data_IF_723452294475
#
_entry.id   IF_723452294475
#
_cell.length_a   1.000
_cell.length_b   1.000
_cell.length_c   1.000
_cell.angle_alpha   90.00
_cell.angle_beta   90.00
_cell.angle_gamma   90.00
#
_symmetry.space_group_name_H-M   'P 1'
#
loop_
_entity.id
_entity.type
_entity.pdbx_description
1 polymer ?
#
# COMPACT_ATOMS: atom_id res chain seq x y z
N UNK A 1 -3.24 -5.43 -32.27
CA UNK A 1 -2.71 -5.43 -31.24
C UNK A 1 -1.62 -6.48 -30.51
N UNK A 2 -0.55 -6.39 -30.13
CA UNK A 2 0.82 -7.05 -29.91
C UNK A 2 0.24 -7.94 -28.51
N UNK A 3 0.11 -9.31 -28.01
CA UNK A 3 0.30 -10.25 -27.52
C UNK A 3 0.67 -9.45 -25.98
N UNK A 4 2.02 -8.68 -25.57
CA UNK A 4 2.04 -8.57 -24.62
C UNK A 4 1.21 -7.52 -23.86
N UNK A 5 0.53 -6.27 -24.66
CA UNK A 5 -0.32 -5.65 -24.45
C UNK A 5 -1.69 -6.07 -24.00
N UNK A 6 -2.15 -7.34 -24.86
CA UNK A 6 -3.65 -8.37 -24.09
C UNK A 6 -3.46 -8.65 -22.99
N UNK A 7 -2.15 -9.26 -22.59
CA UNK A 7 -1.36 -9.60 -21.29
C UNK A 7 -1.37 -8.90 -20.22
N UNK A 8 -0.79 -7.67 -20.54
CA UNK A 8 -0.58 -6.71 -19.48
C UNK A 8 -2.29 -5.99 -19.01
N UNK A 9 -3.07 -6.21 -20.16
CA UNK A 9 -4.53 -5.52 -19.83
C UNK A 9 -5.33 -6.77 -18.95
N UNK A 10 -4.93 -7.94 -19.48
CA UNK A 10 -5.96 -9.13 -18.58
C UNK A 10 -4.95 -8.48 -17.16
N UNK A 11 -4.14 -8.65 -16.90
CA UNK A 11 -3.24 -9.10 -15.75
C UNK A 11 -3.48 -7.47 -14.68
N UNK A 12 -4.08 -5.98 -15.66
CA UNK A 12 -4.41 -5.02 -14.96
C UNK A 12 -6.14 -4.90 -14.25
N UNK A 13 -7.00 -5.58 -15.12
CA UNK A 13 -7.80 -5.93 -15.13
C UNK A 13 -8.58 -6.90 -13.74
N UNK A 14 -7.39 -7.86 -14.11
CA UNK A 14 -7.26 -8.74 -12.72
C UNK A 14 -7.02 -8.05 -11.17
N UNK A 15 -6.51 -7.34 -11.15
CA UNK A 15 -5.42 -7.14 -9.82
C UNK A 15 -5.72 -5.97 -9.53
N UNK A 16 -7.01 -4.87 -10.71
CA UNK A 16 -7.05 -3.49 -10.51
C UNK A 16 -7.25 -3.15 -9.15
N UNK A 17 -8.09 -3.81 -7.81
CA UNK A 17 -8.44 -3.84 -7.23
C UNK A 17 -7.21 -3.58 -6.15
N UNK A 18 -6.49 -4.71 -6.25
CA UNK A 18 -5.55 -4.64 -5.14
C UNK A 18 -4.32 -3.65 -5.44
N UNK A 19 -4.34 -3.02 -6.53
CA UNK A 19 -3.73 -1.96 -6.78
C UNK A 19 -4.08 -0.55 -6.43
N UNK A 20 -5.07 -0.55 -6.34
CA UNK A 20 -6.12 0.65 -5.75
C UNK A 20 -6.33 0.69 -4.34
N UNK A 21 -6.02 -0.69 -3.63
CA UNK A 21 -6.00 -0.92 -2.39
C UNK A 21 -5.04 -0.06 -1.80
N UNK A 22 -3.55 -0.39 -2.48
CA UNK A 22 -2.57 -0.04 -2.03
C UNK A 22 -2.37 1.80 -2.09
N UNK A 23 -2.86 2.08 -3.28
CA UNK A 23 -3.24 3.55 -3.29
C UNK A 23 -3.93 4.36 -2.53
N UNK A 24 -5.25 3.88 -1.89
CA UNK A 24 -5.75 4.51 -0.56
C UNK A 24 -5.05 3.81 0.63
N UNK A 25 -3.89 3.63 0.58
CA UNK A 25 -3.46 3.10 1.77
C UNK A 25 -2.47 4.24 2.29
N UNK A 26 -2.12 4.86 0.72
CA UNK A 26 -1.25 6.46 0.76
C UNK A 26 -2.09 7.69 0.52
N UNK A 27 -2.97 7.57 0.07
CA UNK A 27 -3.78 8.88 -0.19
C UNK A 27 -5.40 8.58 0.38
N UNK A 28 -5.68 9.74 0.88
CA UNK A 28 -7.39 9.68 0.85
C UNK A 28 -8.14 10.74 -0.66
N UNK A 29 -7.16 11.17 -0.93
CA UNK A 29 -7.76 12.60 -1.81
C UNK A 29 -7.68 11.32 -3.21
N UNK A 30 -9.06 11.85 -3.92
CA UNK A 30 -9.47 11.23 -5.04
C UNK A 30 -8.65 11.00 -6.37
N UNK A 31 -7.85 12.38 -6.72
CA UNK A 31 -7.28 12.57 -7.59
C UNK A 31 -5.56 12.26 -7.53
N UNK A 32 -5.28 12.09 -6.33
CA UNK A 32 -4.08 11.99 -5.75
C UNK A 32 -3.75 10.16 -6.14
N UNK A 33 -5.06 9.60 -5.71
CA UNK A 33 -5.07 7.93 -5.82
C UNK A 33 -5.23 7.77 -7.66
N UNK A 34 -6.18 8.71 -8.39
CA UNK A 34 -5.60 8.48 -9.75
C UNK A 34 -4.34 8.49 -10.15
N UNK A 35 -3.81 9.27 -9.94
CA UNK A 35 -2.38 9.63 -10.51
C UNK A 35 -1.42 8.83 -9.73
N UNK A 36 -1.45 8.17 -8.41
CA UNK A 36 -0.51 6.72 -7.78
C UNK A 36 -1.21 5.49 -8.89
N UNK A 37 -2.28 5.55 -8.92
CA UNK A 37 -2.79 4.34 -9.88
C UNK A 37 -2.41 4.04 -11.35
N UNK A 38 -2.65 5.27 -11.97
CA UNK A 38 -1.78 5.85 -12.90
C UNK A 38 -0.47 5.53 -13.42
N UNK A 39 0.77 6.13 -12.29
CA UNK A 39 2.42 6.04 -12.08
C UNK A 39 2.46 4.19 -11.89
N UNK A 40 1.39 3.70 -11.07
CA UNK A 40 1.80 1.95 -10.78
C UNK A 40 1.25 1.48 -11.95
N UNK A 41 0.51 2.06 -12.84
CA UNK A 41 -0.02 1.19 -14.07
C UNK A 41 1.19 1.25 -15.25
N UNK A 42 1.99 2.94 -15.36
CA UNK A 42 3.25 2.96 -16.25
C UNK A 42 4.83 2.10 -15.72
N UNK A 43 4.50 2.08 -14.46
CA UNK A 43 5.83 1.05 -13.60
C UNK A 43 5.74 -0.14 -14.16
N UNK A 44 4.51 -0.62 -13.51
CA UNK A 44 3.94 -1.69 -13.87
C UNK A 44 4.23 -2.73 -15.71
N UNK A 45 3.96 -1.22 -16.86
CA UNK A 45 4.28 -1.81 -17.97
C UNK A 45 6.09 -1.98 -18.34
N UNK A 46 6.52 -0.69 -17.35
CA UNK A 46 7.73 -1.29 -17.46
C UNK A 46 8.58 -2.16 -17.89
N UNK A 47 8.01 -2.89 -16.19
CA UNK A 47 8.50 -4.07 -15.52
C UNK A 47 8.20 -5.57 -16.18
N UNK A 48 6.93 -5.06 -17.26
CA UNK A 48 6.24 -6.54 -17.15
C UNK A 48 6.84 -7.31 -18.28
N UNK A 49 7.62 -6.71 -19.54
CA UNK A 49 8.65 -7.39 -20.54
C UNK A 49 9.64 -8.19 -19.84
N UNK A 50 10.15 -7.62 -18.40
CA UNK A 50 10.93 -8.45 -17.55
C UNK A 50 10.71 -9.15 -16.75
N UNK A 51 9.40 -9.39 -16.76
CA UNK A 51 8.83 -10.22 -15.32
C UNK A 51 8.99 -11.82 -15.99
N UNK A 52 10.05 -12.53 -15.52
CA UNK A 52 10.29 -13.68 -15.73
C UNK A 52 9.43 -14.71 -14.90
N UNK A 53 8.49 -14.39 -14.19
CA UNK A 53 7.86 -15.67 -13.14
C UNK A 53 9.06 -16.11 -12.03
N UNK A 54 9.85 -14.98 -12.03
CA UNK A 54 10.54 -15.21 -10.73
C UNK A 54 10.20 -15.00 -9.18
N UNK A 55 9.17 -14.05 -9.59
CA UNK A 55 8.52 -14.25 -8.08
C UNK A 55 6.51 -14.06 -8.74
N UNK A 56 5.69 -14.28 -7.71
CA UNK A 56 4.37 -14.77 -7.91
C UNK A 56 3.84 -13.29 -8.70
N UNK A 57 2.66 -13.48 -9.68
CA UNK A 57 2.64 -12.27 -10.17
C UNK A 57 2.01 -11.17 -9.04
N UNK A 58 1.22 -11.69 -8.27
CA UNK A 58 0.52 -10.95 -6.78
C UNK A 58 1.27 -10.40 -6.19
N UNK A 59 2.48 -11.14 -5.44
CA UNK A 59 3.71 -10.64 -5.36
C UNK A 59 4.15 -9.54 -5.81
N UNK A 60 4.46 -9.92 -7.37
CA UNK A 60 5.10 -8.42 -7.96
C UNK A 60 4.43 -7.09 -7.88
N UNK A 61 3.01 -7.14 -8.29
CA UNK A 61 1.69 -6.24 -8.41
C UNK A 61 1.69 -5.47 -7.07
N UNK A 62 1.94 -6.19 -6.03
CA UNK A 62 2.01 -5.83 -4.39
C UNK A 62 3.18 -4.50 -4.39
N UNK A 63 4.35 -5.48 -4.81
CA UNK A 63 6.05 -4.27 -4.56
C UNK A 63 6.11 -3.12 -5.45
N UNK A 64 5.28 -3.78 -6.79
CA UNK A 64 5.55 -2.37 -8.09
C UNK A 64 4.26 -1.43 -7.14
N UNK A 65 3.17 -1.57 -6.49
CA UNK A 65 2.50 -0.25 -6.06
C UNK A 65 3.04 0.01 -5.02
N UNK A 66 3.28 -0.51 -4.37
CA UNK A 66 3.73 -0.31 -2.71
C UNK A 66 4.93 0.79 -2.70
N UNK A 67 6.14 0.22 -3.95
CA UNK A 67 7.25 0.98 -4.38
C UNK A 67 7.03 2.67 -5.05
N UNK A 68 6.12 2.50 -5.85
CA UNK A 68 5.17 3.35 -6.47
C UNK A 68 4.83 4.64 -5.56
N UNK A 69 3.97 4.21 -4.55
CA UNK A 69 3.44 5.09 -3.84
C UNK A 69 4.47 5.51 -2.81
N UNK A 70 5.46 4.73 -2.20
CA UNK A 70 6.05 4.98 -1.31
C UNK A 70 7.16 6.01 -1.63
N UNK A 71 7.79 6.31 -3.11
CA UNK A 71 8.59 6.96 -3.62
C UNK A 71 7.60 8.32 -3.88
N UNK A 72 6.82 8.31 -4.41
CA UNK A 72 5.54 9.05 -4.34
C UNK A 72 5.10 10.12 -3.07
N UNK A 73 5.37 9.65 -1.85
CA UNK A 73 5.11 10.23 -1.09
C UNK A 73 6.48 10.45 -0.62
N UNK A 74 7.47 10.12 -0.26
CA UNK A 74 9.30 10.74 -0.17
C UNK A 74 9.36 12.07 -1.42
N UNK A 75 8.24 11.99 -2.14
CA UNK A 75 9.36 13.13 -3.14
C UNK A 75 8.23 14.33 -2.80
N UNK A 76 6.67 13.70 -2.56
CA UNK A 76 6.06 14.77 -1.43
C UNK A 76 6.63 15.46 -0.59
N UNK A 77 6.90 14.83 0.45
CA UNK A 77 7.58 15.08 1.93
C UNK A 77 8.60 15.82 1.57
N UNK A 78 9.73 15.80 0.62
CA UNK A 78 10.84 16.38 0.74
C UNK A 78 10.01 17.69 -0.28
N UNK A 79 9.28 18.04 -0.55
CA UNK A 79 8.77 19.18 -1.48
C UNK A 79 7.86 19.80 -0.64
N UNK A 80 6.95 19.36 0.35
CA UNK A 80 6.33 20.05 1.64
C UNK A 80 6.85 20.20 2.92
N UNK A 81 8.17 20.45 3.54
CA UNK A 81 8.35 20.43 4.18
C UNK A 81 7.77 20.99 5.45
N UNK A 82 6.99 20.54 5.75
CA UNK A 82 5.87 20.69 7.28
C UNK A 82 4.38 20.60 7.58
N UNK A 83 3.77 20.17 6.17
CA UNK A 83 2.75 19.84 6.04
C UNK A 83 2.16 18.58 6.61
N UNK A 84 1.55 18.35 7.49
CA UNK A 84 1.18 17.01 8.27
C UNK A 84 0.56 16.29 7.66
N UNK A 85 0.54 15.11 7.42
CA UNK A 85 -0.60 14.90 6.55
C UNK A 85 -1.42 14.19 7.38
N UNK A 86 -2.42 15.60 7.02
CA UNK A 86 -4.07 15.37 7.52
C UNK A 86 -4.75 14.50 5.87
N UNK A 87 -4.59 13.07 7.24
CA UNK A 87 -5.49 12.43 5.95
C UNK A 87 -7.18 12.85 6.69
N UNK A 88 -7.38 13.32 5.09
CA UNK A 88 -9.36 13.74 5.07
C UNK A 88 -9.74 12.28 5.01
N UNK A 89 -10.02 12.13 6.37
CA UNK A 89 -11.13 11.26 6.72
C UNK A 89 -12.41 11.19 5.84
N UNK A 90 -12.67 11.77 5.07
CA UNK A 90 -14.00 12.36 4.87
C UNK A 90 -14.73 11.38 3.50
N UNK A 91 -13.70 10.47 2.62
CA UNK A 91 -13.83 10.22 1.50
C UNK A 91 -14.90 8.81 2.13
N UNK A 92 -14.96 8.44 3.04
CA UNK A 92 -15.81 7.32 3.47
C UNK A 92 -17.05 7.79 4.47
N UNK A 93 -17.57 8.53 4.25
CA UNK A 93 -18.53 9.17 5.47
C UNK A 93 -19.83 8.11 5.59
N UNK A 94 -19.79 6.96 5.60
CA UNK A 94 -20.81 6.12 6.32
C UNK A 94 -20.86 6.46 8.12
N UNK A 95 -22.10 6.88 8.65
CA UNK A 95 -22.44 7.13 9.55
C UNK A 95 -22.43 5.90 10.77
N UNK A 96 -21.13 5.16 10.90
CA UNK A 96 -21.53 3.38 11.10
C UNK A 96 -20.30 3.45 12.56
N UNK A 97 -20.46 3.50 13.61
CA UNK A 97 -19.69 2.72 14.52
C UNK A 97 -18.03 2.39 14.04
N UNK A 98 -18.78 1.18 13.05
CA UNK A 98 -17.24 0.67 12.96
C UNK A 98 -16.49 1.45 11.75
N UNK A 99 -17.50 2.37 11.17
CA UNK A 99 -16.47 3.46 10.56
C UNK A 99 -15.54 4.12 10.92
N UNK A 100 -15.90 4.46 12.35
CA UNK A 100 -15.22 5.27 13.10
C UNK A 100 -14.38 5.01 13.55
N UNK A 101 -14.42 3.49 14.55
CA UNK A 101 -13.09 3.09 14.59
C UNK A 101 -11.72 2.09 13.41
N UNK A 102 -12.50 2.03 12.41
CA UNK A 102 -11.63 2.00 10.84
C UNK A 102 -10.92 3.09 10.60
N UNK A 103 -11.33 4.39 10.76
CA UNK A 103 -11.04 5.90 10.69
C UNK A 103 -9.71 6.11 11.63
N UNK A 104 -10.02 5.96 12.92
CA UNK A 104 -9.26 5.68 13.73
C UNK A 104 -8.11 5.06 13.96
N UNK A 105 -8.44 4.08 13.38
CA UNK A 105 -7.03 2.80 13.08
C UNK A 105 -6.24 3.35 11.81
N UNK A 106 -6.60 4.06 10.91
CA UNK A 106 -6.13 4.17 9.51
C UNK A 106 -5.38 5.34 10.20
N UNK A 107 -5.90 5.90 10.78
CA UNK A 107 -5.33 7.59 10.89
C UNK A 107 -4.15 6.98 12.09
N UNK A 108 -4.32 6.34 13.12
CA UNK A 108 -3.22 5.72 13.61
C UNK A 108 -1.63 5.04 12.57
N UNK A 109 -2.14 4.08 11.88
CA UNK A 109 -1.34 3.24 10.76
C UNK A 109 -0.52 4.86 9.75
N UNK A 110 -1.54 5.57 9.48
CA UNK A 110 -0.36 7.23 8.72
C UNK A 110 0.51 7.20 9.60
N UNK A 111 0.55 6.82 11.02
CA UNK A 111 1.35 7.96 11.89
C UNK A 111 2.90 6.60 11.40
N UNK A 112 2.94 5.45 10.90
CA UNK A 112 3.79 4.20 10.96
C UNK A 112 4.74 5.33 9.85
N UNK A 113 6.26 4.70 10.12
CA UNK A 113 6.71 5.07 8.71
C UNK A 113 6.46 4.24 7.71
N UNK A 114 6.61 4.52 6.89
CA UNK A 114 6.56 3.35 5.34
C UNK A 114 6.46 1.85 5.45
N UNK A 115 7.88 1.88 5.83
CA UNK A 115 8.06 0.03 5.94
C UNK A 115 7.20 -0.41 6.59
N UNK A 116 6.75 -0.17 8.04
CA UNK A 116 5.91 -0.76 8.71
C UNK A 116 4.55 -0.27 8.63
N UNK A 117 4.47 0.62 8.13
CA UNK A 117 2.71 0.54 7.60
C UNK A 117 2.67 -0.11 6.45
N UNK A 118 2.83 -0.08 5.48
CA UNK A 118 3.39 -1.85 4.73
C UNK A 118 2.82 -3.36 5.04
N UNK A 119 3.73 -3.39 5.82
CA UNK A 119 3.82 -4.42 6.73
C UNK A 119 2.41 -4.75 7.29
N UNK A 120 1.50 -3.86 8.04
CA UNK A 120 0.76 -3.63 9.11
C UNK A 120 -0.26 -3.91 8.00
N UNK A 121 -0.57 -3.29 7.10
CA UNK A 121 -1.71 -3.07 5.87
C UNK A 121 -1.81 -4.56 4.87
N UNK A 122 -0.24 -4.82 4.40
CA UNK A 122 -0.50 -6.12 4.12
C UNK A 122 -1.00 -7.52 4.73
N UNK A 123 -0.67 -7.35 6.39
CA UNK A 123 -1.27 -8.36 7.18
C UNK A 123 -2.67 -7.86 7.38
N UNK A 124 -3.47 -6.88 7.18
CA UNK A 124 -4.83 -6.01 7.32
C UNK A 124 -5.42 -7.56 5.74
N UNK A 125 -4.77 -7.22 5.05
CA UNK A 125 -5.00 -7.99 3.97
C UNK A 125 -5.04 -9.70 4.03
N UNK A 126 -4.98 -10.12 5.38
CA UNK A 126 -4.94 -11.52 5.51
C UNK A 126 -3.47 -12.07 4.78
N UNK A 127 -2.33 -11.54 3.90
CA UNK A 127 -1.33 -12.12 3.65
C UNK A 127 -1.16 -13.06 5.11
N UNK A 128 -0.30 -14.04 4.48
CA UNK A 128 1.03 -14.66 5.39
C UNK A 128 2.12 -14.33 5.39
N UNK A 129 2.60 -14.25 6.65
CA UNK A 129 4.46 -14.12 6.85
C UNK A 129 5.10 -13.80 5.85
N UNK A 130 5.19 -15.16 5.17
CA UNK A 130 5.78 -15.44 3.87
C UNK A 130 5.62 -14.83 2.86
N UNK A 131 4.60 -14.20 2.90
CA UNK A 131 3.96 -13.52 1.53
C UNK A 131 4.31 -11.96 2.15
N UNK A 132 4.11 -11.39 2.68
CA UNK A 132 4.72 -10.04 3.31
C UNK A 132 5.95 -10.39 3.19
N UNK A 133 6.97 -11.14 3.89
CA UNK A 133 8.48 -11.04 3.77
C UNK A 133 8.74 -11.14 2.40
N UNK A 134 7.86 -11.70 1.70
CA UNK A 134 8.38 -11.88 -0.41
C UNK A 134 8.25 -10.51 -0.66
N UNK A 135 7.04 -9.91 -0.52
CA UNK A 135 6.72 -8.32 -1.12
C UNK A 135 7.53 -7.12 -0.01
N UNK A 136 7.93 -7.23 0.98
CA UNK A 136 8.70 -6.14 1.75
C UNK A 136 10.19 -6.71 1.58
N UNK A 137 10.96 -7.63 0.75
CA UNK A 137 12.23 -8.21 0.92
C UNK A 137 12.78 -8.70 2.60
N UNK A 138 11.75 -9.01 3.40
CA UNK A 138 12.47 -9.34 4.32
C UNK A 138 12.09 -10.92 5.00
N UNK A 139 12.89 -11.43 5.75
CA UNK A 139 11.89 -12.85 6.39
C UNK A 139 11.02 -12.88 7.05
N UNK A 140 10.09 -13.94 7.27
CA UNK A 140 8.75 -14.22 7.74
C UNK A 140 9.12 -14.22 9.15
N UNK A 141 10.20 -14.68 9.49
CA UNK A 141 10.02 -14.29 11.07
C UNK A 141 10.49 -12.53 11.67
N UNK A 142 11.43 -12.14 11.26
CA UNK A 142 11.58 -10.56 11.17
C UNK A 142 10.03 -9.68 10.84
N UNK A 143 9.20 -10.25 10.22
CA UNK A 143 7.89 -9.64 9.94
C UNK A 143 7.35 -10.03 11.14
N UNK A 144 7.58 -10.88 11.72
CA UNK A 144 6.32 -11.60 13.20
C UNK A 144 7.08 -10.22 13.77
N UNK A 145 8.75 -10.11 14.33
CA UNK A 145 9.05 -9.40 14.89
C UNK A 145 8.43 -7.77 14.82
N UNK A 146 8.66 -7.73 13.52
CA UNK A 146 8.00 -6.09 13.62
C UNK A 146 6.40 -5.78 13.85
N UNK A 147 5.78 -6.91 13.31
CA UNK A 147 4.39 -7.09 13.30
C UNK A 147 3.89 -6.56 15.31
N UNK A 148 5.02 -7.67 16.13
CA UNK A 148 4.50 -7.13 17.54
C UNK A 148 4.85 -5.86 18.24
N UNK A 149 5.90 -5.28 17.63
CA UNK A 149 6.67 -3.70 17.76
C UNK A 149 5.29 -2.90 16.98
N UNK A 150 4.94 -2.94 15.50
CA UNK A 150 3.78 -2.20 15.49
C UNK A 150 2.80 -2.27 15.90
N UNK A 151 2.12 -3.45 16.56
CA UNK A 151 1.03 -3.58 17.02
C UNK A 151 1.13 -2.78 18.86
N UNK A 152 2.19 -2.75 19.44
CA UNK A 152 2.20 -2.13 20.56
C UNK A 152 2.80 -0.40 20.68
N UNK A 153 2.97 0.50 19.11
CA UNK A 153 2.88 1.39 18.86
C UNK A 153 1.64 1.58 18.56
N UNK A 154 0.71 0.67 17.81
CA UNK A 154 -0.80 1.18 17.62
C UNK A 154 -1.58 1.34 19.45
N UNK A 155 -1.04 0.23 19.81
CA UNK A 155 -1.97 0.26 21.59
C UNK A 155 -1.35 1.82 22.11
N UNK A 156 -0.11 2.36 21.93
CA UNK A 156 0.57 3.19 22.72
C UNK A 156 -0.20 4.97 22.13
N UNK A 157 -0.58 4.86 21.05
CA UNK A 157 -1.45 5.73 20.31
C UNK A 157 -2.65 6.03 20.61
N UNK A 158 -2.98 4.72 20.96
CA UNK A 158 -4.66 4.50 21.45
C UNK A 158 -4.78 5.13 22.82
N UNK A 159 -3.93 5.01 23.78
CA UNK A 159 -3.96 5.90 25.35
C UNK A 159 -3.53 7.04 25.03
N UNK A 160 -2.91 7.67 23.84
CA UNK A 160 -3.14 9.00 23.95
C UNK A 160 -4.21 10.11 23.83
#
# INVERSE_FOLDING_TARGET
MDNIEKEFETVVRRHRSTIYTVCYMFSNDADEVADLFQDTLINMWKGFAKFRGESDMKTWIWRVSLNTCITAERTKNRRAEQVPLTMDINLFEDSDDDTRQIRMLRERIGRLGHFDRAIVLLWLESLSYDEIGAIVGISAKNVSVRLVRIREQLKKMSNE
#
